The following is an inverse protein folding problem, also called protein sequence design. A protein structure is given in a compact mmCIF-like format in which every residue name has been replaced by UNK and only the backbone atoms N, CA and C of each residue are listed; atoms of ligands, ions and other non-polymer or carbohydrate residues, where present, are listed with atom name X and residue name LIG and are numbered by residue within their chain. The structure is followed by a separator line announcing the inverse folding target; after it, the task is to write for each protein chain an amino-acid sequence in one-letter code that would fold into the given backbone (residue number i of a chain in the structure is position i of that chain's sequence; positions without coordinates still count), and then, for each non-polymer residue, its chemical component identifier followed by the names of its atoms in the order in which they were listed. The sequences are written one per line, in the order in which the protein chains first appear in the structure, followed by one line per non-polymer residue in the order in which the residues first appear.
data_IF_525258392628
#
_entry.id   IF_525258392628
#
_cell.length_a   1.000
_cell.length_b   1.000
_cell.length_c   1.000
_cell.angle_alpha   90.00
_cell.angle_beta   90.00
_cell.angle_gamma   90.00
#
_symmetry.space_group_name_H-M   'P 1'
#
loop_
_entity.id
_entity.type
_entity.pdbx_description
1 polymer ?
#
# COMPACT_ATOMS: atom_id res chain seq x y z
N UNK A 1 5.07 -6.05 -23.45
CA UNK A 1 3.78 -6.39 -23.58
C UNK A 1 3.88 -7.35 -21.99
N UNK A 2 3.10 -7.07 -20.99
CA UNK A 2 3.36 -7.43 -20.03
C UNK A 2 1.97 -8.20 -19.92
N UNK A 3 3.20 -10.19 -19.86
CA UNK A 3 2.65 -11.08 -19.83
C UNK A 3 1.61 -11.44 -18.54
N UNK A 4 0.26 -10.86 -18.11
CA UNK A 4 -0.46 -11.40 -17.37
C UNK A 4 -0.73 -13.07 -16.66
N UNK A 5 -0.46 -13.77 -16.17
CA UNK A 5 -0.26 -15.15 -15.58
C UNK A 5 -1.69 -15.72 -15.77
N UNK A 6 -2.36 -14.66 -15.74
CA UNK A 6 -4.29 -15.72 -15.73
C UNK A 6 -5.31 -14.55 -16.32
N UNK A 7 -6.22 -14.46 -16.78
CA UNK A 7 -7.69 -13.93 -17.17
C UNK A 7 -7.65 -12.80 -15.98
N UNK A 8 -7.85 -13.83 -14.92
CA UNK A 8 -8.16 -12.95 -13.65
C UNK A 8 -7.22 -11.75 -12.85
N UNK A 9 -5.88 -12.15 -13.26
CA UNK A 9 -5.06 -11.24 -13.18
C UNK A 9 -4.92 -10.29 -13.97
N UNK A 10 -4.96 -10.15 -15.66
CA UNK A 10 -5.74 -9.14 -16.40
C UNK A 10 -6.76 -8.39 -15.76
N UNK A 11 -7.82 -9.29 -15.51
CA UNK A 11 -9.43 -8.28 -14.50
C UNK A 11 -8.70 -7.42 -13.26
N UNK A 12 -8.09 -7.55 -12.44
CA UNK A 12 -7.21 -7.37 -10.96
C UNK A 12 -6.71 -5.77 -11.49
N UNK A 13 -5.76 -5.84 -12.57
CA UNK A 13 -4.80 -5.12 -13.06
C UNK A 13 -6.06 -4.12 -14.20
N UNK A 14 -7.35 -4.09 -14.79
CA UNK A 14 -8.01 -3.68 -15.54
C UNK A 14 -8.86 -2.63 -14.45
N UNK A 15 -8.87 -3.48 -13.12
CA UNK A 15 -10.00 -2.43 -11.89
C UNK A 15 -9.22 -1.74 -11.35
N UNK A 16 -7.39 -2.21 -11.15
CA UNK A 16 -6.59 -1.11 -10.19
C UNK A 16 -6.30 -0.04 -11.47
N UNK A 17 -6.59 -0.56 -12.61
CA UNK A 17 -6.33 0.77 -13.55
C UNK A 17 -7.27 1.78 -13.44
N UNK A 18 -8.43 1.28 -13.63
CA UNK A 18 -10.11 2.23 -13.49
C UNK A 18 -9.76 3.07 -12.04
N UNK A 19 -9.50 2.63 -11.26
CA UNK A 19 -9.19 2.84 -9.78
C UNK A 19 -8.34 4.12 -9.55
N UNK A 20 -7.30 4.19 -10.18
CA UNK A 20 -6.35 4.80 -10.38
C UNK A 20 -6.88 6.18 -11.79
N UNK A 21 -7.01 5.79 -12.37
CA UNK A 21 -7.71 7.03 -13.29
C UNK A 21 -8.88 7.85 -12.54
N UNK A 22 -9.96 7.23 -11.52
CA UNK A 22 -11.02 7.69 -11.10
C UNK A 22 -10.33 8.78 -9.78
N UNK A 23 -9.05 8.14 -9.15
CA UNK A 23 -8.22 8.84 -8.41
C UNK A 23 -8.10 10.18 -8.64
N UNK A 24 -7.57 10.66 -10.28
CA UNK A 24 -7.24 12.01 -10.78
C UNK A 24 -8.25 12.88 -10.48
N UNK A 25 -9.14 12.07 -10.19
CA UNK A 25 -10.61 13.44 -10.04
C UNK A 25 -10.70 13.46 -8.54
N UNK A 26 -9.89 12.69 -7.80
CA UNK A 26 -10.66 12.55 -6.19
C UNK A 26 -10.30 14.41 -5.70
N UNK A 27 -11.17 14.42 -4.76
CA UNK A 27 -11.22 15.58 -3.97
C UNK A 27 -10.42 16.09 -2.86
N UNK A 28 -9.33 14.73 -3.12
CA UNK A 28 -8.57 15.15 -2.08
C UNK A 28 -7.14 15.22 -2.99
N UNK A 29 -6.40 16.27 -2.79
CA UNK A 29 -5.68 16.75 -3.64
C UNK A 29 -3.94 16.31 -4.20
N UNK A 30 -3.69 15.38 -2.73
CA UNK A 30 -2.61 14.82 -2.54
C UNK A 30 -2.62 13.20 -3.67
N UNK A 31 -4.05 12.80 -3.91
CA UNK A 31 -4.34 11.45 -4.04
C UNK A 31 -4.43 12.12 -5.47
N UNK A 32 -5.47 12.54 -6.12
CA UNK A 32 -5.44 13.25 -7.65
C UNK A 32 -4.14 13.64 -8.03
N UNK A 33 -3.18 14.40 -7.13
CA UNK A 33 -1.85 14.49 -7.96
C UNK A 33 -1.07 13.49 -7.88
N UNK A 34 -0.89 12.68 -7.10
CA UNK A 34 0.19 11.14 -7.42
C UNK A 34 -0.79 10.59 -8.35
N UNK A 35 -2.01 10.72 -8.66
CA UNK A 35 -2.57 9.63 -9.23
C UNK A 35 -2.45 10.33 -11.04
N UNK A 36 -2.72 11.58 -11.09
CA UNK A 36 -2.16 12.00 -12.58
C UNK A 36 -0.39 11.87 -12.74
N UNK A 37 0.35 12.46 -11.82
CA UNK A 37 1.47 12.19 -12.15
C UNK A 37 2.00 10.82 -12.85
N UNK A 38 1.14 9.95 -12.02
CA UNK A 38 1.38 8.31 -12.46
C UNK A 38 1.02 8.02 -13.66
N UNK A 39 -0.68 8.25 -14.44
CA UNK A 39 -0.87 8.25 -15.25
C UNK A 39 0.07 9.31 -16.75
N UNK A 40 0.07 10.30 -16.71
CA UNK A 40 0.53 11.20 -17.46
C UNK A 40 1.90 10.77 -17.87
N UNK A 41 2.80 10.24 -17.06
CA UNK A 41 4.36 9.87 -17.27
C UNK A 41 4.28 8.36 -17.90
N UNK A 42 4.26 7.92 -18.82
CA UNK A 42 4.90 6.74 -19.99
C UNK A 42 5.56 5.68 -18.70
N UNK A 43 6.67 6.24 -18.14
CA UNK A 43 7.68 5.52 -17.71
C UNK A 43 7.23 5.48 -16.15
N UNK A 44 6.43 6.49 -16.08
CA UNK A 44 6.27 5.67 -14.08
C UNK A 44 4.84 4.58 -14.12
N UNK A 45 3.81 5.29 -14.95
CA UNK A 45 2.74 4.22 -15.23
C UNK A 45 3.68 2.97 -15.50
N UNK A 46 4.00 2.82 -16.83
CA UNK A 46 4.83 1.05 -16.58
C UNK A 46 5.65 0.85 -15.73
N UNK A 47 6.56 1.25 -14.87
CA UNK A 47 6.99 0.85 -13.44
C UNK A 47 6.03 0.82 -12.38
N UNK A 48 4.98 1.67 -12.61
CA UNK A 48 4.05 1.67 -11.50
C UNK A 48 3.26 -0.15 -11.92
N UNK A 49 2.73 -0.06 -13.53
CA UNK A 49 1.86 -1.30 -13.87
C UNK A 49 2.59 -2.82 -13.53
N UNK A 50 4.22 -2.53 -14.13
CA UNK A 50 5.00 -3.74 -13.58
C UNK A 50 4.85 -4.07 -12.28
N UNK A 51 5.21 -3.25 -10.88
CA UNK A 51 5.21 -3.47 -10.02
C UNK A 51 4.29 -3.80 -9.23
N UNK A 52 2.93 -3.63 -10.02
CA UNK A 52 1.65 -3.50 -9.42
C UNK A 52 0.57 -4.87 -10.12
N UNK A 53 1.57 -5.81 -10.66
CA UNK A 53 1.14 -6.49 -11.54
C UNK A 53 1.92 -7.65 -10.36
N UNK A 54 3.41 -7.66 -10.37
CA UNK A 54 3.84 -8.53 -9.22
C UNK A 54 3.17 -8.34 -7.82
N UNK A 55 2.42 -7.67 -7.24
CA UNK A 55 1.77 -7.34 -6.03
C UNK A 55 1.05 -8.06 -6.14
N UNK A 56 -0.09 -8.25 -7.16
CA UNK A 56 -1.56 -8.99 -7.51
C UNK A 56 -1.46 -10.34 -7.81
N UNK A 57 -0.09 -10.83 -8.43
CA UNK A 57 0.27 -12.00 -8.56
C UNK A 57 -0.36 -12.96 -7.92
N UNK A 58 -0.36 -12.78 -6.75
CA UNK A 58 -0.32 -14.10 -5.61
C UNK A 58 -1.65 -13.57 -5.56
N UNK A 59 -2.41 -12.60 -5.58
CA UNK A 59 -3.93 -12.57 -5.24
C UNK A 59 -4.82 -13.34 -7.08
N UNK A 60 -4.25 -13.52 -7.76
CA UNK A 60 -4.33 -13.63 -9.55
C UNK A 60 -4.31 -15.52 -9.46
N UNK A 61 -3.59 -16.11 -8.81
CA UNK A 61 -3.00 -17.35 -8.10
C UNK A 61 -4.09 -18.18 -6.94
N UNK A 62 -4.87 -17.40 -6.14
CA UNK A 62 -5.64 -17.97 -5.86
C UNK A 62 -7.05 -18.33 -6.56
N UNK A 63 -7.18 -19.87 -5.94
CA UNK A 63 -8.96 -20.06 -6.89
C UNK A 63 -9.89 -19.63 -6.38
N UNK A 64 -10.02 -19.82 -4.46
CA UNK A 64 -10.90 -19.52 -3.89
C UNK A 64 -10.89 -17.61 -3.27
N UNK A 65 -11.97 -17.54 -2.92
CA UNK A 65 -12.14 -15.87 -3.01
C UNK A 65 -11.48 -15.49 -1.35
N UNK A 66 -11.93 -16.15 -0.48
CA UNK A 66 -11.40 -16.15 0.46
C UNK A 66 -10.07 -16.20 0.93
N UNK A 67 -8.81 -17.06 0.30
CA UNK A 67 -7.85 -16.77 -0.08
C UNK A 67 -7.00 -15.28 -0.92
N UNK A 68 -7.70 -15.46 -2.06
CA UNK A 68 -7.86 -13.94 -2.81
C UNK A 68 -7.72 -12.88 -1.23
N UNK A 69 -8.43 -12.34 -0.96
CA UNK A 69 -9.03 -11.88 0.05
C UNK A 69 -7.41 -11.74 1.15
N UNK A 70 -7.18 -12.93 1.40
CA UNK A 70 -6.27 -12.92 2.63
C UNK A 70 -4.66 -12.56 2.14
N UNK A 71 -4.83 -13.04 0.52
CA UNK A 71 -3.31 -12.36 -0.05
C UNK A 71 -3.58 -11.11 -0.42
N UNK A 72 -4.68 -10.62 -0.74
CA UNK A 72 -4.76 -9.24 -1.02
C UNK A 72 -4.53 -8.25 0.26
N UNK A 73 -4.90 -8.95 1.76
CA UNK A 73 -4.62 -8.08 2.86
C UNK A 73 -2.64 -7.98 2.82
N UNK A 74 -1.93 -8.91 2.79
CA UNK A 74 -0.63 -9.65 2.60
C UNK A 74 -0.15 -8.09 1.55
N UNK A 75 -0.29 -7.90 0.34
CA UNK A 75 -0.19 -7.10 -0.40
C UNK A 75 -0.67 -5.61 0.23
N UNK A 76 -1.61 -5.21 0.75
CA UNK A 76 -1.75 -3.99 1.44
C UNK A 76 -0.54 -3.70 2.62
N UNK A 77 -0.31 -4.69 3.32
CA UNK A 77 0.71 -4.47 4.33
C UNK A 77 1.82 -4.34 3.89
N UNK A 78 2.62 -4.73 2.36
CA UNK A 78 4.08 -4.34 1.55
C UNK A 78 3.52 -3.02 1.40
N UNK A 79 2.45 -2.39 1.29
CA UNK A 79 2.42 -1.14 0.55
C UNK A 79 2.45 -0.03 2.43
N UNK A 80 1.93 -0.68 2.98
CA UNK A 80 2.12 0.27 4.34
C UNK A 80 4.02 0.33 4.27
N UNK A 81 4.69 -0.56 4.42
CA UNK A 81 5.69 -0.71 4.88
C UNK A 81 6.74 0.62 3.75
N UNK A 82 6.63 -0.08 2.27
CA UNK A 82 6.89 0.45 1.64
C UNK A 82 6.99 2.24 1.36
N UNK A 83 6.13 2.58 2.51
CA UNK A 83 5.33 3.58 2.40
C UNK A 83 6.03 4.82 3.85
N UNK A 84 6.83 4.15 4.63
CA UNK A 84 6.52 4.42 5.82
C UNK A 84 7.55 5.36 5.97
N UNK A 85 8.74 5.48 5.43
CA UNK A 85 9.97 6.21 5.94
C UNK A 85 9.54 7.54 5.32
N UNK A 86 8.78 7.72 3.84
CA UNK A 86 8.54 8.98 3.16
C UNK A 86 7.58 9.46 4.43
N UNK A 87 6.44 8.88 4.80
CA UNK A 87 4.88 9.40 5.47
C UNK A 87 5.34 10.01 6.79
N UNK A 88 6.85 8.78 7.78
CA UNK A 88 7.68 9.49 8.72
C UNK A 88 8.10 10.50 8.72
N UNK A 89 8.89 10.78 7.52
CA UNK A 89 9.89 12.00 7.52
C UNK A 89 9.03 13.67 6.84
N UNK A 90 7.54 13.15 6.31
CA UNK A 90 6.74 14.05 6.23
C UNK A 90 6.08 14.28 7.52
N UNK A 91 5.47 13.31 8.63
CA UNK A 91 4.26 14.01 9.87
C UNK A 91 5.86 14.65 10.46
N UNK A 92 6.91 14.12 11.07
CA UNK A 92 8.07 14.57 11.53
C UNK A 92 8.41 16.15 11.17
N UNK A 93 8.47 16.33 9.76
CA UNK A 93 9.27 17.26 9.40
C UNK A 93 10.48 17.01 9.30
N UNK A 94 11.04 15.80 9.00
CA UNK A 94 12.59 15.75 9.62
C UNK A 94 13.82 16.09 8.71
N UNK A 95 14.65 17.23 8.92
CA UNK A 95 16.17 17.58 8.39
C UNK A 95 16.98 17.46 8.74
N UNK A 96 17.83 18.18 7.53
CA UNK A 96 19.15 17.88 8.37
C UNK A 96 19.85 16.59 8.23
N UNK A 97 20.64 16.71 9.46
CA UNK A 97 21.18 15.59 9.82
C UNK A 97 20.89 14.40 10.10
N UNK A 98 19.55 14.57 10.86
CA UNK A 98 18.72 13.42 11.12
C UNK A 98 18.28 13.11 9.99
N UNK A 99 17.87 13.75 8.99
CA UNK A 99 17.11 13.10 7.70
C UNK A 99 18.23 12.12 6.57
N UNK A 100 19.58 12.95 6.75
CA UNK A 100 20.66 11.95 6.30
C UNK A 100 20.95 10.86 7.01
N UNK A 101 20.67 10.34 8.48
CA UNK A 101 21.01 9.58 9.00
C UNK A 101 20.23 8.54 8.74
N UNK A 102 18.52 8.66 8.88
CA UNK A 102 17.30 7.91 8.63
C UNK A 102 17.93 7.62 6.80
N UNK A 103 18.14 8.24 6.44
CA UNK A 103 18.40 8.14 4.35
C UNK A 103 19.48 6.45 4.34
N UNK A 104 20.46 7.28 5.10
CA UNK A 104 22.02 5.98 5.14
C UNK A 104 21.74 4.55 6.26
N UNK A 105 20.37 4.89 6.90
CA UNK A 105 19.66 3.59 8.03
C UNK A 105 19.22 2.87 6.45
N UNK A 106 18.15 3.29 5.85
CA UNK A 106 17.22 2.62 4.73
C UNK A 106 17.17 2.22 3.52
N UNK A 107 18.45 3.54 3.06
CA UNK A 107 19.25 2.61 2.06
C UNK A 107 21.07 2.80 2.09
N UNK A 108 21.21 1.97 2.37
CA UNK A 108 22.58 1.71 3.05
C UNK A 108 23.65 1.62 1.49
N UNK A 109 23.24 1.49 0.61
CA UNK A 109 24.08 1.28 -0.55
C UNK A 109 24.00 2.63 -1.81
N UNK A 110 23.18 3.71 -1.40
CA UNK A 110 23.00 5.27 -2.68
C UNK A 110 23.55 6.04 -1.92
N UNK A 111 23.92 7.07 -2.38
CA UNK A 111 24.10 8.48 -2.04
C UNK A 111 22.77 9.77 -1.72
N UNK A 112 23.18 10.28 -1.22
CA UNK A 112 21.80 10.85 -0.06
C UNK A 112 20.91 11.12 -0.91
N UNK A 113 21.62 11.86 -2.06
CA UNK A 113 20.24 12.34 -3.26
C UNK A 113 19.95 11.42 -4.10
N UNK A 114 20.24 10.19 -4.41
CA UNK A 114 19.92 9.09 -4.66
C UNK A 114 19.17 8.18 -4.23
N UNK A 115 19.40 8.05 -3.00
CA UNK A 115 18.00 7.86 -1.74
C UNK A 115 17.12 8.57 -1.37
N UNK A 116 17.22 9.85 -1.88
CA UNK A 116 15.64 10.66 -1.94
C UNK A 116 15.28 10.03 -3.00
N UNK A 117 15.64 10.70 -3.98
CA UNK A 117 14.80 10.27 -5.15
C UNK A 117 14.12 8.46 -5.14
N UNK A 118 14.85 8.17 -5.09
CA UNK A 118 14.71 6.32 -4.82
C UNK A 118 13.49 6.10 -3.68
N UNK A 119 13.24 6.62 -2.67
CA UNK A 119 12.53 6.64 -1.68
C UNK A 119 11.13 7.01 -2.08
N UNK A 120 11.43 8.41 -2.30
CA UNK A 120 10.27 8.82 -3.23
C UNK A 120 9.69 9.06 -4.33
N UNK A 121 10.13 7.76 -5.22
CA UNK A 121 9.95 6.50 -6.39
C UNK A 121 8.80 6.03 -5.70
N UNK A 122 9.54 5.55 -5.03
CA UNK A 122 9.11 4.00 -4.17
C UNK A 122 7.34 4.63 -3.68
N UNK A 123 7.52 5.61 -2.78
CA UNK A 123 6.48 6.01 -1.99
C UNK A 123 5.30 6.59 -2.86
N UNK A 124 5.58 7.51 -4.00
CA UNK A 124 4.72 7.44 -5.25
C UNK A 124 3.92 6.36 -5.73
N UNK A 125 4.75 4.99 -6.03
CA UNK A 125 4.36 3.87 -6.64
C UNK A 125 3.65 3.00 -5.60
N UNK A 126 3.81 3.16 -4.77
CA UNK A 126 3.35 2.04 -2.94
C UNK A 126 1.81 2.90 -3.65
N UNK A 127 1.77 4.01 -2.62
CA UNK A 127 0.74 5.08 -2.90
C UNK A 127 -0.27 4.83 -4.12
N UNK A 128 -0.16 4.96 -5.25
CA UNK A 128 -0.81 4.19 -6.27
C UNK A 128 -1.42 3.08 -6.17
N UNK A 129 -0.41 2.21 -5.99
CA UNK A 129 -0.65 0.79 -5.84
C UNK A 129 -1.90 0.76 -4.54
N UNK A 130 -1.60 1.34 -3.21
CA UNK A 130 -2.87 1.52 -2.52
C UNK A 130 -4.04 2.23 -3.05
N UNK A 131 -4.08 2.83 -3.21
CA UNK A 131 -5.39 3.54 -4.10
C UNK A 131 -6.51 2.36 -4.56
N UNK A 132 -5.26 1.30 -5.66
CA UNK A 132 -6.27 0.47 -6.58
C UNK A 132 -6.52 -0.91 -5.33
N UNK A 133 -5.25 -1.02 -4.69
CA UNK A 133 -5.60 -2.17 -3.79
C UNK A 133 -6.73 -1.75 -3.20
N UNK A 134 -7.27 -0.92 -2.06
CA UNK A 134 -8.41 -0.22 -1.54
C UNK A 134 -9.31 -0.19 -2.74
N UNK A 135 -9.32 0.08 -3.65
CA UNK A 135 -10.84 -0.15 -4.39
C UNK A 135 -10.84 -1.57 -4.43
N UNK A 136 -10.05 -2.37 -5.04
CA UNK A 136 -10.62 -4.33 -4.32
C UNK A 136 -11.11 -4.61 -3.45
N UNK A 137 -10.35 -4.16 -2.44
CA UNK A 137 -11.01 -5.00 -0.89
C UNK A 137 -12.06 -4.24 -0.89
N UNK A 138 -12.77 -3.00 -1.22
CA UNK A 138 -13.72 -2.73 -1.07
C UNK A 138 -14.78 -3.14 -1.87
N UNK A 139 -14.86 -3.79 -3.01
CA UNK A 139 -15.33 -4.12 -3.71
C UNK A 139 -15.73 -6.20 -3.47
N UNK A 140 -14.24 -6.76 -2.83
CA UNK A 140 -14.28 -8.00 -2.13
C UNK A 140 -15.08 -7.44 -1.00
N UNK A 141 -15.51 -6.32 -0.62
CA UNK A 141 -16.24 -6.46 0.78
C UNK A 141 -15.80 -6.97 1.92
N UNK A 142 -14.42 -7.06 2.55
CA UNK A 142 -13.63 -7.54 3.40
C UNK A 142 -13.54 -6.65 4.32
N UNK A 143 -14.75 -5.98 5.24
CA UNK A 143 -15.03 -4.97 6.44
C UNK A 143 -13.77 -5.71 7.45
N UNK A 144 -13.33 -6.54 8.03
CA UNK A 144 -12.72 -7.31 8.87
C UNK A 144 -11.01 -6.99 8.52
N UNK A 145 -11.18 -7.50 7.16
CA UNK A 145 -9.63 -7.26 7.06
C UNK A 145 -9.22 -6.10 6.88
N UNK A 146 -10.31 -4.68 6.62
CA UNK A 146 -10.35 -3.22 6.45
C UNK A 146 -9.82 -2.90 7.95
N UNK A 147 -10.41 -3.57 9.02
CA UNK A 147 -10.40 -2.95 9.95
C UNK A 147 -9.23 -3.77 11.01
N UNK A 148 -8.73 -4.67 10.35
CA UNK A 148 -7.28 -5.26 10.73
C UNK A 148 -5.61 -4.51 9.95
N UNK A 149 -6.13 -4.30 9.01
CA UNK A 149 -4.93 -3.36 8.09
C UNK A 149 -5.18 -2.09 8.84
N UNK A 150 -5.68 -1.19 9.12
CA UNK A 150 -5.78 -0.12 9.72
C UNK A 150 -5.10 -0.25 10.70
N UNK A 151 -5.78 -1.37 12.29
CA UNK A 151 -5.06 -0.97 13.56
C UNK A 151 -3.56 -1.67 13.06
N UNK A 152 -3.46 -2.14 12.05
CA UNK A 152 -1.72 -3.19 11.47
C UNK A 152 -1.26 -1.22 11.34
N UNK A 153 -1.37 -0.57 10.88
CA UNK A 153 -1.09 0.31 10.14
C UNK A 153 -0.81 1.53 10.91
N UNK A 154 -1.62 1.61 11.99
CA UNK A 154 -1.42 2.43 12.89
C UNK A 154 -0.64 2.17 13.84
N UNK A 155 -0.61 0.89 14.56
CA UNK A 155 0.74 0.08 15.46
C UNK A 155 2.06 -0.09 14.29
N UNK A 156 2.00 0.39 13.11
CA UNK A 156 3.15 -0.18 12.54
C UNK A 156 4.35 1.16 12.24
N UNK A 157 2.98 2.15 12.25
CA UNK A 157 3.62 3.92 11.84
C UNK A 157 4.26 4.07 13.34
N UNK A 158 3.74 3.95 14.72
CA UNK A 158 4.53 3.68 15.57
C UNK A 158 5.56 2.91 16.31
N UNK A 159 5.63 1.76 15.87
CA UNK A 159 7.13 1.33 15.42
C UNK A 159 8.05 1.54 14.73
N UNK A 160 7.88 2.17 13.92
CA UNK A 160 8.25 3.13 13.03
C UNK A 160 8.93 4.03 13.21
N UNK A 161 8.09 4.69 14.08
CA UNK A 161 8.55 6.03 14.58
C UNK A 161 9.76 5.85 15.74
N UNK A 162 9.21 4.79 16.73
CA UNK A 162 10.29 4.12 17.63
C UNK A 162 11.35 3.34 17.07
N UNK A 163 11.81 3.37 15.72
CA UNK A 163 12.62 2.19 15.33
C UNK A 163 13.60 3.91 15.00
N UNK A 164 13.36 4.66 14.08
CA UNK A 164 13.49 5.87 13.83
C UNK A 164 14.26 6.53 15.09
N UNK A 165 13.49 7.17 16.05
CA UNK A 165 13.37 7.37 17.19
C UNK A 165 15.42 6.70 18.21
N UNK A 166 15.11 5.51 18.15
CA UNK A 166 16.43 4.84 18.18
C UNK A 166 17.16 4.92 17.37
N UNK A 167 17.37 5.33 16.35
CA UNK A 167 18.40 5.33 15.26
C UNK A 167 19.19 7.04 15.49
N UNK A 168 17.91 7.49 16.12
CA UNK A 168 18.50 9.19 15.41
C UNK A 168 18.81 9.89 16.73
N UNK A 169 18.31 9.38 18.32
CA UNK A 169 18.61 9.42 19.13
C UNK A 169 20.07 9.90 19.86
N UNK A 170 20.65 10.80 20.48
CA UNK A 170 22.01 10.21 21.08
C UNK A 170 21.90 10.00 22.93
N UNK A 171 20.70 10.17 23.22
CA UNK A 171 20.74 9.84 24.55
C UNK A 171 20.25 8.57 24.67
N UNK A 172 20.97 7.84 26.11
CA UNK A 172 21.14 6.61 26.24
C UNK A 172 20.40 5.66 26.79
N UNK A 173 19.95 6.91 27.93
CA UNK A 173 18.88 6.04 28.89
C UNK A 173 17.62 6.28 28.42
N UNK A 174 16.95 7.49 27.05
CA UNK A 174 15.81 7.19 26.53
C UNK A 174 15.98 6.48 25.46
N UNK A 175 16.89 5.73 24.91
CA UNK A 175 16.97 4.87 24.09
C UNK A 175 16.94 3.75 24.82
N UNK A 176 16.97 2.99 26.38
CA UNK A 176 17.05 2.08 26.53
C UNK A 176 15.48 2.06 27.36
N UNK A 177 14.50 3.29 27.62
CA UNK A 177 13.10 3.35 27.78
C UNK A 177 12.43 2.93 26.34
N UNK A 178 12.40 3.22 25.45
CA UNK A 178 11.81 2.89 24.35
C UNK A 178 12.10 1.98 23.39
N UNK A 179 13.26 1.20 23.80
CA UNK A 179 13.41 -0.18 23.06
C UNK A 179 12.64 -1.26 24.15
N UNK A 180 12.82 -0.76 25.31
CA UNK A 180 11.51 -1.58 26.17
C UNK A 180 10.09 -1.77 25.71
N UNK A 181 9.72 -0.42 25.39
CA UNK A 181 8.12 -0.32 24.96
C UNK A 181 8.20 -0.87 23.17
N UNK A 182 9.41 -0.78 22.86
CA UNK A 182 9.30 -1.63 21.24
C UNK A 182 9.06 -2.77 21.37
N UNK A 183 9.45 -3.41 21.83
CA UNK A 183 8.95 -5.14 22.30
C UNK A 183 7.45 -5.10 22.33
N UNK A 184 6.76 -4.49 22.82
CA UNK A 184 5.19 -4.97 22.91
C UNK A 184 5.05 -4.16 21.99
N UNK A 185 4.98 -3.33 21.04
CA UNK A 185 4.36 -2.86 20.04
C UNK A 185 4.22 -3.77 18.81
N UNK A 186 6.17 -4.52 18.94
CA UNK A 186 6.33 -5.60 18.07
C UNK A 186 5.35 -6.85 18.11
N UNK A 187 4.94 -6.97 19.69
CA UNK A 187 4.33 -8.06 20.06
C UNK A 187 2.79 -8.26 19.57
N UNK A 188 2.30 -6.74 19.65
CA UNK A 188 1.26 -6.48 18.64
C UNK A 188 1.09 -6.72 17.29
N UNK A 189 1.83 -6.06 16.48
CA UNK A 189 2.57 -6.50 15.01
C UNK A 189 2.71 -7.53 15.04
N UNK A 190 2.61 -9.02 15.45
CA UNK A 190 2.97 -10.02 15.13
C UNK A 190 1.74 -10.55 15.31
N UNK A 191 0.37 -10.01 16.35
CA UNK A 191 -0.66 -10.86 16.51
C UNK A 191 -1.59 -10.12 15.18
N UNK A 192 -1.48 -8.80 14.97
CA UNK A 192 -1.98 -8.50 14.20
C UNK A 192 -1.50 -9.19 12.64
N UNK A 193 -0.52 -9.27 12.55
CA UNK A 193 -0.40 -10.05 10.90
C UNK A 193 -0.92 -10.94 11.26
N UNK A 194 -1.08 -12.33 12.01
CA UNK A 194 -1.33 -13.48 12.11
C UNK A 194 -2.90 -13.57 12.32
N UNK A 195 -3.32 -12.86 12.92
CA UNK A 195 -4.70 -12.03 12.85
C UNK A 195 -5.03 -12.29 10.98
N UNK A 196 -4.58 -10.92 10.54
CA UNK A 196 -4.97 -11.02 8.58
C UNK A 196 -4.28 -11.89 8.16
N UNK A 197 -3.64 -12.80 8.82
CA UNK A 197 -3.66 -14.47 8.10
C UNK A 197 -4.52 -15.36 8.10
N UNK A 198 -5.15 -15.71 9.55
CA UNK A 198 -5.87 -16.47 10.13
C UNK A 198 -7.70 -15.85 9.98
N UNK A 199 -7.62 -15.06 10.19
CA UNK A 199 -9.52 -14.67 10.12
C UNK A 199 -9.69 -14.71 9.24
N UNK A 200 -10.64 -14.89 8.48
CA UNK A 200 -11.30 -15.47 7.30
C UNK A 200 -11.86 -14.71 7.22
N UNK A 201 -12.70 -13.53 6.01
CA UNK A 201 -13.63 -12.36 5.41
C UNK A 201 -14.92 -12.81 5.78
N UNK A 202 -15.62 -12.31 6.12
CA UNK A 202 -16.98 -12.34 6.41
C UNK A 202 -17.82 -12.44 5.47
N UNK A 203 -18.07 -13.37 4.76
CA UNK A 203 -18.82 -13.73 3.88
C UNK A 203 -20.19 -12.83 3.43
N UNK A 204 -20.45 -11.81 2.26
CA UNK A 204 -20.89 -11.49 2.00
C UNK A 204 -21.20 -12.02 -0.07
N UNK A 205 -21.78 -13.16 0.13
CA UNK A 205 -22.51 -14.11 -1.04
C UNK A 205 -22.14 -12.76 -2.68
N UNK A 206 -21.24 -13.27 -3.09
CA UNK A 206 -20.76 -12.73 -4.58
C UNK A 206 -19.80 -13.03 -5.37
N UNK A 207 -19.67 -13.40 -6.39
CA UNK A 207 -18.15 -12.89 -7.22
C UNK A 207 -17.68 -11.91 -7.56
N UNK A 208 -16.34 -11.80 -7.35
CA UNK A 208 -15.79 -10.46 -8.12
C UNK A 208 -15.92 -9.79 -8.82
N UNK A 209 -16.61 -10.29 -10.07
CA UNK A 209 -17.22 -10.06 -11.49
C UNK A 209 -18.63 -9.31 -11.19
N UNK A 210 -19.82 -9.77 -10.13
CA UNK A 210 -20.66 -9.50 -9.87
C UNK A 210 -20.77 -8.05 -9.02
N UNK A 211 -19.76 -8.22 -8.07
CA UNK A 211 -19.03 -7.21 -7.37
C UNK A 211 -18.96 -5.82 -7.98
N UNK A 212 -17.35 -5.88 -8.59
CA UNK A 212 -16.96 -5.22 -9.18
C UNK A 212 -18.58 -4.13 -10.38
N UNK A 213 -18.87 -5.15 -11.18
CA UNK A 213 -20.50 -4.65 -11.91
C UNK A 213 -21.10 -3.80 -10.66
N UNK A 214 -21.54 -4.60 -9.47
CA UNK A 214 -22.14 -3.83 -8.96
C UNK A 214 -22.13 -2.28 -7.95
N UNK A 215 -20.51 -2.22 -7.97
CA UNK A 215 -20.07 -1.13 -7.79
C UNK A 215 -19.92 -0.07 -9.08
N UNK A 216 -19.37 -0.91 -10.12
CA UNK A 216 -19.72 0.57 -11.08
C UNK A 216 -21.13 1.03 -11.22
N UNK A 217 -22.31 0.38 -11.17
CA UNK A 217 -23.55 0.46 -11.57
C UNK A 217 -24.32 1.82 -10.00
N UNK A 218 -23.16 1.71 -9.00
CA UNK A 218 -23.91 2.83 -7.71
C UNK A 218 -22.61 3.83 -6.90
N UNK A 219 -21.48 3.89 -7.87
CA UNK A 219 -20.30 4.99 -7.14
C UNK A 219 -19.27 5.11 -8.03
N UNK A 220 -18.97 4.55 -9.38
CA UNK A 220 -18.57 4.56 -10.52
C UNK A 220 -18.81 4.62 -12.02
N UNK A 221 -19.74 5.64 -12.25
CA UNK A 221 -20.64 5.71 -13.60
C UNK A 221 -19.17 6.40 -14.36
N UNK A 222 -18.61 5.77 -14.94
CA UNK A 222 -17.68 6.43 -15.87
C UNK A 222 -18.23 5.81 -17.07
N UNK A 223 -18.85 6.24 -17.79
CA UNK A 223 -19.10 5.98 -19.56
C UNK A 223 -18.38 5.03 -20.36
N UNK A 224 -19.35 4.59 -21.02
CA UNK A 224 -19.07 3.90 -22.14
C UNK A 224 -17.68 4.40 -23.30
N UNK A 225 -16.57 3.69 -23.17
CA UNK A 225 -15.56 4.14 -23.81
C UNK A 225 -15.34 3.03 -24.23
N UNK A 226 -15.59 1.63 -25.09
CA UNK A 226 -15.71 0.84 -25.87
C UNK A 226 -17.04 0.85 -27.02
N UNK A 227 -17.12 1.57 -28.13
CA UNK A 227 -17.36 1.96 -29.01
C UNK A 227 -16.65 3.59 -29.83
N UNK A 228 -15.29 3.36 -30.19
CA UNK A 228 -14.24 3.62 -31.68
C UNK A 228 -13.54 2.60 -31.92
#
# INVERSE_FOLDING_TARGET
MLRYSSNRHRQLMTASEYALQDATESSEPRQSRIASTIIDDDKKYREWELRHANLLRPVAEQSARKYQVLALRHADVQLIHRRALFKYLQTHEVRGVCRRRLFRLFHTTLDHEEAILAEHRQYMLAYSSGISTNHIVDVMQDSTGTRLVEQYEKTFARYFEMKCFIATARDSDCIKIVRSSLRDVQGRLMRLRRRMETELPTERTGSFDQQELLARSGRYEIQNYLNV
#
